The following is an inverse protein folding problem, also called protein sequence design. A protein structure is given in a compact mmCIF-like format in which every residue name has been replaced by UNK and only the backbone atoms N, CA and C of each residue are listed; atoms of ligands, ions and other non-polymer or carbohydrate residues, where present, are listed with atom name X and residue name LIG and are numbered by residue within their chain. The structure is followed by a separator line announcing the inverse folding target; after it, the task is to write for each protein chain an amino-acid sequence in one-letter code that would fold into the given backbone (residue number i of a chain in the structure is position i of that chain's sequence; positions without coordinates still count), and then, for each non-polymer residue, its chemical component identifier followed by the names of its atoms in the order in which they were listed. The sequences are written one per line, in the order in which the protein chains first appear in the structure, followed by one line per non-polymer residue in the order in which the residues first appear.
data_IF_764919306160
#
_entry.id   IF_764919306160
#
_cell.length_a   1.000
_cell.length_b   1.000
_cell.length_c   1.000
_cell.angle_alpha   90.00
_cell.angle_beta   90.00
_cell.angle_gamma   90.00
#
_symmetry.space_group_name_H-M   'P 1'
#
loop_
_entity.id
_entity.type
_entity.pdbx_description
1 polymer ?
#
# COMPACT_ATOMS: atom_id res chain seq x y z
N UNK A 1 -51.81 11.83 -6.62
CA UNK A 1 -50.19 12.61 -6.32
C UNK A 1 -49.85 11.71 -7.26
N UNK A 2 -48.70 12.33 -8.06
CA UNK A 2 -47.59 11.62 -8.49
C UNK A 2 -46.35 11.21 -7.63
N UNK A 3 -46.21 10.51 -7.40
CA UNK A 3 -45.01 9.23 -6.76
C UNK A 3 -43.49 10.17 -7.12
N UNK A 4 -42.88 10.41 -6.34
CA UNK A 4 -41.57 11.24 -6.26
C UNK A 4 -40.46 9.76 -6.04
N UNK A 5 -40.17 8.96 -7.14
CA UNK A 5 -38.89 8.21 -7.32
C UNK A 5 -38.14 8.79 -7.63
N UNK A 6 -36.94 8.49 -6.92
CA UNK A 6 -35.51 8.55 -6.80
C UNK A 6 -34.74 7.36 -7.59
N UNK A 7 -33.73 7.81 -8.55
CA UNK A 7 -33.06 6.73 -9.63
C UNK A 7 -31.50 7.09 -8.96
N UNK A 8 -31.10 5.72 -8.56
CA UNK A 8 -29.56 5.64 -8.67
C UNK A 8 -29.08 5.95 -10.25
N UNK A 9 -27.78 7.12 -10.04
CA UNK A 9 -27.40 7.63 -10.78
C UNK A 9 -26.50 6.96 -11.77
N UNK A 10 -26.15 5.42 -11.11
CA UNK A 10 -25.24 4.26 -12.02
C UNK A 10 -26.16 3.02 -12.35
N UNK A 11 -27.20 2.71 -11.70
CA UNK A 11 -27.76 1.70 -12.38
C UNK A 11 -29.57 1.50 -12.54
N UNK A 12 -30.20 2.95 -12.65
CA UNK A 12 -30.98 3.44 -12.43
C UNK A 12 -32.40 2.89 -11.68
N UNK A 13 -31.51 1.84 -10.58
CA UNK A 13 -32.79 1.50 -10.03
C UNK A 13 -33.67 2.63 -8.98
N UNK A 14 -35.11 1.99 -9.16
CA UNK A 14 -36.28 3.53 -8.61
C UNK A 14 -35.99 2.51 -7.00
N UNK A 15 -35.96 3.77 -6.16
CA UNK A 15 -36.54 3.80 -4.80
C UNK A 15 -37.24 5.06 -4.34
N UNK A 16 -37.96 4.51 -3.24
CA UNK A 16 -39.17 5.68 -2.59
C UNK A 16 -38.81 6.76 -1.56
N UNK A 17 -37.52 6.20 -1.42
CA UNK A 17 -36.53 7.56 -0.42
C UNK A 17 -35.70 7.89 -0.74
N UNK A 18 -34.77 9.28 -0.95
CA UNK A 18 -33.84 9.63 -1.32
C UNK A 18 -32.83 9.09 -0.41
N UNK A 19 -32.90 8.66 0.93
CA UNK A 19 -32.31 7.88 1.98
C UNK A 19 -31.72 6.70 1.31
N UNK A 20 -32.75 5.59 1.18
CA UNK A 20 -32.28 4.61 0.26
C UNK A 20 -31.25 4.63 -1.23
N UNK A 21 -32.07 5.75 -1.88
CA UNK A 21 -31.13 5.81 -3.05
C UNK A 21 -29.70 5.79 -3.24
N UNK A 22 -29.72 7.10 -1.89
CA UNK A 22 -28.16 7.26 -1.31
C UNK A 22 -27.23 6.23 -0.98
N UNK A 23 -27.77 5.50 0.12
CA UNK A 23 -27.04 4.40 0.48
C UNK A 23 -27.11 3.57 -0.82
N UNK A 24 -28.00 3.38 -0.92
CA UNK A 24 -27.70 2.21 -2.55
C UNK A 24 -26.75 2.98 -3.57
N UNK A 25 -26.80 4.54 -3.68
CA UNK A 25 -25.19 4.57 -4.78
C UNK A 25 -23.86 4.96 -4.40
N UNK A 26 -24.21 4.68 -2.35
CA UNK A 26 -22.47 4.24 -2.15
C UNK A 26 -22.46 2.79 -2.00
N UNK A 27 -23.00 1.77 -1.90
CA UNK A 27 -22.97 0.57 -2.25
C UNK A 27 -23.20 0.16 -3.77
N UNK A 28 -23.85 0.69 -4.98
CA UNK A 28 -23.82 0.55 -6.30
C UNK A 28 -22.81 1.19 -6.77
N UNK A 29 -21.58 1.60 -6.79
CA UNK A 29 -20.68 1.73 -7.13
C UNK A 29 -19.59 0.63 -6.75
N UNK A 30 -19.12 -0.14 -8.44
CA UNK A 30 -18.85 -1.28 -7.95
C UNK A 30 -16.99 -1.33 -6.94
N UNK A 31 -16.94 -2.03 -5.87
CA UNK A 31 -16.06 -1.73 -4.87
C UNK A 31 -14.90 -2.01 -6.18
N UNK A 32 -14.88 -2.87 -7.15
CA UNK A 32 -13.43 -3.03 -7.91
C UNK A 32 -13.22 -1.65 -8.24
N UNK A 33 -14.33 -0.68 -8.65
CA UNK A 33 -13.65 0.80 -9.59
C UNK A 33 -13.40 1.59 -8.54
N UNK A 34 -14.09 1.88 -6.94
CA UNK A 34 -13.73 2.67 -6.37
C UNK A 34 -12.10 2.33 -5.63
N UNK A 35 -11.71 0.81 -5.25
CA UNK A 35 -10.62 0.35 -5.30
C UNK A 35 -9.17 1.15 -6.31
N UNK A 36 -9.53 1.10 -7.37
CA UNK A 36 -8.90 1.04 -8.76
C UNK A 36 -8.77 2.67 -8.37
N UNK A 37 -9.93 3.41 -8.27
CA UNK A 37 -9.67 5.25 -7.97
C UNK A 37 -8.95 5.01 -6.84
N UNK A 38 -9.06 4.84 -6.26
CA UNK A 38 -8.35 5.35 -4.80
C UNK A 38 -6.69 5.30 -5.21
N UNK A 39 -6.73 3.90 -5.83
CA UNK A 39 -5.16 3.19 -5.84
C UNK A 39 -4.59 3.95 -6.70
N UNK A 40 -5.23 4.58 -7.82
CA UNK A 40 -4.24 5.37 -8.76
C UNK A 40 -4.08 6.72 -7.87
N UNK A 41 -5.41 7.36 -7.05
CA UNK A 41 -4.84 8.55 -7.02
C UNK A 41 -3.73 8.80 -5.91
N UNK A 42 -3.84 7.31 -5.07
CA UNK A 42 -2.44 6.98 -3.96
C UNK A 42 -1.23 7.03 -4.83
N UNK A 43 -1.08 5.84 -5.93
CA UNK A 43 -0.12 6.14 -7.11
C UNK A 43 0.14 7.34 -7.14
N UNK A 44 -0.72 8.32 -7.73
CA UNK A 44 0.01 9.89 -8.31
C UNK A 44 0.44 10.44 -7.32
N UNK A 45 -0.06 10.33 -6.01
CA UNK A 45 0.71 10.93 -4.90
C UNK A 45 1.99 10.32 -4.49
N UNK A 46 2.27 9.42 -4.59
CA UNK A 46 3.18 9.03 -4.14
C UNK A 46 4.72 9.25 -5.54
N UNK A 47 3.73 8.96 -6.87
CA UNK A 47 4.98 9.63 -7.93
C UNK A 47 5.35 10.98 -7.66
N UNK A 48 4.41 11.63 -7.66
CA UNK A 48 4.61 13.29 -7.50
C UNK A 48 5.46 14.07 -6.26
N UNK A 49 5.65 12.79 -5.36
CA UNK A 49 6.50 13.38 -3.78
C UNK A 49 7.74 12.77 -3.75
N UNK A 50 7.56 11.13 -4.35
CA UNK A 50 9.30 10.62 -4.55
C UNK A 50 9.33 10.41 -5.92
N UNK A 51 8.95 10.62 -6.96
CA UNK A 51 9.41 10.42 -8.23
C UNK A 51 9.64 8.94 -8.56
N UNK A 52 8.75 8.27 -7.68
CA UNK A 52 8.48 6.61 -7.95
C UNK A 52 7.76 6.12 -9.19
N UNK A 53 9.03 5.57 -10.06
CA UNK A 53 8.10 4.79 -11.64
C UNK A 53 7.38 3.87 -11.12
N UNK A 54 6.19 3.35 -11.56
CA UNK A 54 5.76 2.01 -11.42
C UNK A 54 5.89 1.28 -12.35
N UNK A 55 6.16 0.42 -12.48
CA UNK A 55 6.72 -0.89 -12.97
C UNK A 55 5.38 -1.56 -13.04
N UNK A 56 4.72 -2.40 -12.24
CA UNK A 56 3.37 -3.29 -12.02
C UNK A 56 3.03 -2.39 -10.49
N UNK A 57 1.95 -2.66 -10.91
CA UNK A 57 0.76 -2.57 -9.89
C UNK A 57 -0.99 -3.43 -10.03
N UNK A 58 -1.25 -3.60 -9.16
CA UNK A 58 -2.86 -3.87 -8.87
C UNK A 58 -3.30 -4.09 -7.55
N UNK A 59 -4.32 -4.10 -7.60
CA UNK A 59 -5.33 -4.03 -6.64
C UNK A 59 -6.74 -4.25 -7.03
N UNK A 60 -7.27 -5.64 -6.32
CA UNK A 60 -8.22 -6.07 -6.21
C UNK A 60 -9.47 -6.20 -5.16
N UNK A 61 -10.41 -6.17 -5.15
CA UNK A 61 -11.14 -7.06 -3.99
C UNK A 61 -11.95 -8.40 -4.63
N UNK A 62 -11.13 -8.96 -3.43
CA UNK A 62 -11.16 -10.60 -3.38
C UNK A 62 -12.53 -10.91 -2.53
N UNK A 63 -13.54 -12.04 -2.66
CA UNK A 63 -14.40 -12.32 -1.79
C UNK A 63 -14.17 -13.50 -1.26
N UNK A 64 -14.17 -14.00 -0.20
CA UNK A 64 -13.90 -15.50 -0.06
C UNK A 64 -15.05 -15.96 1.11
N UNK A 65 -15.58 -17.07 1.17
CA UNK A 65 -17.02 -17.49 1.47
C UNK A 65 -16.49 -18.87 3.00
N UNK A 66 -15.97 -18.27 3.83
CA UNK A 66 -15.70 -19.10 4.47
C UNK A 66 -16.80 -19.87 5.81
N UNK A 67 -16.40 -20.43 6.51
CA UNK A 67 -17.44 -21.02 7.59
C UNK A 67 -18.09 -19.80 8.51
N UNK A 68 -17.37 -18.70 8.51
CA UNK A 68 -18.23 -17.29 9.27
C UNK A 68 -18.99 -17.13 8.90
N UNK A 69 -19.47 -17.28 7.00
CA UNK A 69 -19.97 -15.82 6.35
C UNK A 69 -18.90 -15.32 5.30
N UNK A 70 -19.28 -14.54 4.38
CA UNK A 70 -18.35 -14.13 3.39
C UNK A 70 -17.62 -12.75 3.73
N UNK A 71 -16.55 -12.96 3.68
CA UNK A 71 -15.21 -12.12 4.02
C UNK A 71 -14.54 -11.05 2.60
N UNK A 72 -15.11 -9.78 2.67
CA UNK A 72 -13.95 -9.22 1.36
C UNK A 72 -13.22 -8.54 1.89
N UNK A 73 -11.99 -8.30 1.37
CA UNK A 73 -10.54 -7.95 1.08
C UNK A 73 -10.11 -7.48 0.20
N UNK A 74 -8.99 -6.16 0.17
CA UNK A 74 -7.95 -5.66 -1.01
C UNK A 74 -7.04 -6.51 -1.03
N UNK A 75 -6.75 -7.34 -2.26
CA UNK A 75 -5.47 -7.64 -2.56
C UNK A 75 -4.30 -6.49 -3.29
N UNK A 76 -3.74 -5.65 -2.75
CA UNK A 76 -2.78 -4.81 -3.10
C UNK A 76 -1.17 -5.01 -3.64
N UNK A 77 -0.77 -5.10 -5.14
CA UNK A 77 0.73 -5.78 -5.22
C UNK A 77 1.20 -4.48 -6.55
N UNK A 78 2.66 -4.51 -5.78
CA UNK A 78 2.88 -2.96 -6.35
C UNK A 78 4.71 -3.30 -6.55
N UNK A 79 5.46 -2.51 -7.74
CA UNK A 79 6.25 -2.58 -7.62
C UNK A 79 7.19 -1.18 -8.45
N UNK A 80 7.83 -0.67 -8.05
CA UNK A 80 8.39 0.42 -8.43
C UNK A 80 9.88 0.64 -8.67
N UNK A 81 10.27 1.77 -9.15
CA UNK A 81 11.70 2.17 -9.25
C UNK A 81 11.94 3.97 -8.58
N UNK A 82 12.40 3.93 -7.18
CA UNK A 82 13.02 4.88 -6.88
C UNK A 82 13.84 5.88 -7.93
N UNK A 83 14.05 7.18 -7.50
CA UNK A 83 14.80 7.77 -8.61
C UNK A 83 15.89 7.60 -8.41
N UNK A 84 16.78 7.03 -7.40
CA UNK A 84 17.55 6.47 -6.65
C UNK A 84 18.21 4.91 -7.25
N UNK A 85 17.40 4.51 -8.08
CA UNK A 85 17.53 3.31 -8.78
C UNK A 85 16.97 1.84 -7.96
N UNK A 86 16.66 2.47 -6.73
CA UNK A 86 16.66 0.82 -6.10
C UNK A 86 14.84 0.77 -6.22
N UNK A 87 14.69 -0.65 -6.16
CA UNK A 87 13.38 -1.35 -6.62
C UNK A 87 12.55 -1.22 -5.42
N UNK A 88 11.22 -0.99 -5.12
CA UNK A 88 10.55 -1.45 -4.34
C UNK A 88 10.05 -2.14 -4.92
N UNK A 89 9.14 -2.92 -3.56
CA UNK A 89 8.04 -4.01 -3.82
C UNK A 89 7.16 -3.96 -2.49
N UNK A 90 5.76 -3.61 -2.44
CA UNK A 90 4.46 -3.71 -1.64
C UNK A 90 3.77 -5.25 -1.79
N UNK A 91 3.51 -6.09 -1.19
CA UNK A 91 2.72 -6.89 -0.88
C UNK A 91 1.07 -7.07 0.25
N UNK A 92 0.01 -6.31 -0.14
CA UNK A 92 -0.62 -6.68 1.51
C UNK A 92 -2.23 -6.73 1.03
N UNK A 93 -2.52 -7.36 2.31
CA UNK A 93 -4.13 -7.65 1.94
C UNK A 93 -4.79 -6.56 3.25
N UNK A 94 -5.55 -6.37 2.52
CA UNK A 94 -6.42 -5.46 3.82
C UNK A 94 -8.34 -6.12 4.04
N UNK A 95 -8.15 -6.37 5.19
CA UNK A 95 -9.39 -7.13 5.37
C UNK A 95 -10.65 -6.33 5.56
N UNK A 96 -10.36 -5.28 5.38
CA UNK A 96 -11.73 -4.58 5.44
C UNK A 96 -11.58 -3.52 4.19
N UNK A 97 -12.68 -3.36 3.22
CA UNK A 97 -13.00 -1.67 2.50
C UNK A 97 -12.12 -0.31 2.93
N UNK A 98 -12.70 -0.36 4.14
CA UNK A 98 -12.08 1.49 4.62
C UNK A 98 -10.72 1.30 5.29
N UNK A 99 -10.24 0.27 5.50
CA UNK A 99 -8.67 0.27 5.87
C UNK A 99 -7.84 0.58 4.56
N UNK A 100 -8.32 0.07 3.53
CA UNK A 100 -7.46 0.21 2.17
C UNK A 100 -7.88 1.95 1.65
N UNK A 101 -8.83 2.12 1.94
CA UNK A 101 -9.20 3.61 1.55
C UNK A 101 -8.71 4.72 2.49
N UNK A 102 -8.62 4.56 3.78
CA UNK A 102 -8.38 5.36 4.84
C UNK A 102 -6.04 5.06 4.76
N UNK A 103 -5.92 3.79 5.09
CA UNK A 103 -4.64 3.69 5.43
C UNK A 103 -3.64 3.37 3.89
N UNK A 104 -4.09 2.70 2.70
CA UNK A 104 -2.82 2.63 1.64
C UNK A 104 -2.01 3.75 1.18
N UNK A 105 -2.23 4.82 1.17
CA UNK A 105 -1.37 5.50 1.18
C UNK A 105 -0.15 5.52 2.07
N UNK A 106 -0.66 5.56 3.47
CA UNK A 106 0.25 5.41 4.41
C UNK A 106 1.22 4.28 4.94
N UNK A 107 0.83 3.41 4.59
CA UNK A 107 1.27 2.07 4.35
C UNK A 107 2.32 1.99 3.46
N UNK A 108 2.06 2.30 2.04
CA UNK A 108 2.85 2.34 0.99
C UNK A 108 3.83 3.14 1.31
N UNK A 109 3.59 4.16 1.95
CA UNK A 109 4.86 5.71 2.32
C UNK A 109 5.74 5.03 3.08
N UNK A 110 5.32 4.04 4.51
CA UNK A 110 6.09 4.22 5.60
C UNK A 110 6.46 2.45 5.36
N UNK A 111 6.43 1.85 4.61
CA UNK A 111 6.85 0.64 4.56
C UNK A 111 7.37 0.44 3.32
N UNK A 112 6.92 0.91 2.27
CA UNK A 112 7.43 0.50 0.70
C UNK A 112 8.67 1.62 0.32
N UNK A 113 8.47 2.43 0.85
CA UNK A 113 9.41 3.89 0.38
C UNK A 113 10.09 4.74 1.41
N UNK A 114 9.59 5.37 2.72
CA UNK A 114 10.47 5.73 3.50
C UNK A 114 11.83 5.20 3.34
N UNK A 115 11.81 2.92 4.06
CA UNK A 115 12.82 2.86 4.62
C UNK A 115 14.22 3.09 3.38
N UNK A 116 13.60 3.17 2.27
CA UNK A 116 15.10 3.12 1.02
C UNK A 116 15.20 4.76 0.96
N UNK A 117 14.31 5.65 1.51
CA UNK A 117 14.90 6.84 1.39
C UNK A 117 15.39 7.47 2.81
N UNK A 118 15.39 6.86 3.71
CA UNK A 118 15.92 7.34 5.40
C UNK A 118 17.74 6.57 4.79
N UNK A 119 18.60 7.54 4.88
CA UNK A 119 19.82 7.32 4.62
C UNK A 119 20.56 6.99 6.66
N UNK A 120 19.62 7.83 7.54
CA UNK A 120 20.14 7.02 8.47
C UNK A 120 19.51 5.87 9.40
N UNK A 121 20.76 4.93 9.52
CA UNK A 121 20.41 3.42 10.45
C UNK A 121 20.58 4.07 12.16
N UNK A 122 19.92 3.59 12.70
CA UNK A 122 19.99 3.24 14.18
C UNK A 122 19.99 1.56 14.83
N UNK A 123 20.69 1.02 15.34
CA UNK A 123 20.30 -0.01 15.88
C UNK A 123 21.94 -1.06 16.26
N UNK A 124 21.49 -2.33 16.47
CA UNK A 124 23.04 -3.22 17.30
C UNK A 124 23.30 -4.14 16.41
N UNK A 125 24.82 -3.86 16.20
CA UNK A 125 25.36 -4.89 15.18
C UNK A 125 25.94 -5.92 15.97
N UNK A 126 26.23 -7.47 15.26
CA UNK A 126 26.62 -8.27 15.49
C UNK A 126 27.47 -9.02 15.20
N UNK A 127 28.90 -9.10 15.43
CA UNK A 127 29.62 -9.56 14.87
C UNK A 127 29.84 -11.33 15.28
N UNK A 128 30.24 -12.38 14.13
CA UNK A 128 30.34 -13.83 14.71
C UNK A 128 32.05 -13.36 14.44
N UNK A 129 32.43 -14.39 15.61
CA UNK A 129 34.32 -14.25 15.14
C UNK A 129 34.87 -15.41 14.24
N UNK A 130 34.94 -15.35 12.95
CA UNK A 130 35.72 -16.31 11.96
C UNK A 130 35.17 -16.98 11.07
N UNK A 131 35.25 -15.74 9.87
CA UNK A 131 35.42 -15.98 8.71
C UNK A 131 34.26 -16.40 7.75
N UNK A 132 33.80 -15.54 6.27
CA UNK A 132 32.71 -15.44 5.81
C UNK A 132 31.50 -14.18 5.93
N UNK A 133 31.47 -13.58 5.54
CA UNK A 133 30.86 -12.45 5.73
C UNK A 133 29.37 -12.26 5.03
N UNK A 134 28.50 -12.64 6.25
CA UNK A 134 27.31 -12.12 6.37
C UNK A 134 27.01 -11.44 8.10
N UNK A 135 27.18 -10.23 7.94
CA UNK A 135 26.62 -9.55 9.44
C UNK A 135 25.15 -9.24 8.97
N UNK A 136 24.61 -10.10 10.03
CA UNK A 136 23.15 -9.88 10.40
C UNK A 136 22.72 -8.66 11.49
N UNK A 137 22.11 -7.61 11.42
CA UNK A 137 21.28 -7.00 12.25
C UNK A 137 20.16 -7.05 12.50
N UNK A 138 19.79 -7.88 13.45
CA UNK A 138 18.46 -8.37 13.96
C UNK A 138 17.49 -8.82 12.93
N UNK A 139 18.29 -9.04 11.70
CA UNK A 139 17.31 -9.57 10.20
C UNK A 139 18.02 -9.09 8.99
N UNK A 140 18.69 -7.76 9.20
CA UNK A 140 18.45 -7.13 8.10
C UNK A 140 20.25 -7.27 7.18
N UNK A 141 20.56 -7.59 6.41
CA UNK A 141 22.40 -7.94 6.04
C UNK A 141 22.90 -6.51 5.80
N UNK A 142 23.76 -6.14 5.72
CA UNK A 142 24.52 -4.93 5.89
C UNK A 142 25.06 -4.69 4.14
N UNK A 143 24.87 -6.07 3.19
CA UNK A 143 24.56 -5.31 1.88
C UNK A 143 23.47 -4.71 1.56
N UNK A 144 22.40 -4.75 1.82
CA UNK A 144 21.55 -4.02 1.53
C UNK A 144 21.11 -2.59 2.69
N UNK A 145 21.56 -2.41 3.54
CA UNK A 145 22.02 -1.28 4.21
C UNK A 145 22.94 -0.30 2.78
N UNK A 146 24.20 -1.66 2.93
CA UNK A 146 25.18 -0.58 1.69
C UNK A 146 24.71 -0.06 0.32
N UNK A 147 23.79 -0.99 0.21
CA UNK A 147 22.56 -0.45 -1.65
C UNK A 147 21.93 0.55 -0.99
N UNK A 148 21.00 1.21 -0.10
CA UNK A 148 20.60 2.17 0.70
C UNK A 148 21.44 3.25 0.81
N UNK A 149 22.53 3.25 1.23
CA UNK A 149 23.24 4.40 1.27
C UNK A 149 24.30 4.45 -0.33
N UNK A 150 23.88 4.32 -1.45
CA UNK A 150 24.24 4.67 -2.76
C UNK A 150 25.79 4.09 -2.76
N UNK A 151 26.81 3.43 -2.19
CA UNK A 151 27.91 3.23 -2.23
C UNK A 151 28.98 5.12 -1.04
N UNK A 152 28.05 5.56 -0.81
CA UNK A 152 28.68 6.58 0.16
C UNK A 152 29.44 5.87 1.41
N UNK A 153 30.48 6.50 1.52
CA UNK A 153 31.30 5.78 2.72
C UNK A 153 30.53 6.49 3.77
N UNK A 154 29.95 5.51 4.64
CA UNK A 154 29.56 5.75 6.21
C UNK A 154 30.65 5.25 7.37
N UNK A 155 30.02 6.18 8.20
CA UNK A 155 30.37 6.26 9.76
C UNK A 155 29.63 5.13 10.38
N UNK A 156 29.68 3.70 10.67
CA UNK A 156 28.83 2.97 11.71
C UNK A 156 29.41 3.26 13.16
N UNK A 157 28.65 4.28 13.79
CA UNK A 157 28.95 4.61 14.94
C UNK A 157 27.73 3.40 15.77
N UNK A 158 29.38 2.87 17.03
CA UNK A 158 29.03 1.58 17.72
C UNK A 158 28.27 2.65 18.90
N UNK A 159 27.39 2.78 19.50
CA UNK A 159 27.25 3.50 21.05
C UNK A 159 26.74 2.47 22.00
N UNK A 160 27.73 2.30 22.63
CA UNK A 160 27.80 1.46 24.09
C UNK A 160 27.23 2.45 25.27
#
# INVERSE_FOLDING_TARGET
MPREVYKCENCDKEFDTPFDCADHEVECLDKDAIVKIEFEKTLTKLKEKYGLVIITRKAEVWVDDDISGIVEFVDVNLSGLLPNGITVRFEEEYWKFDDFIYSSYQRLEEEAILPYLNTKYEGKVWGNNGYECDYMIDDLEISEICRRLHGKKVRIEVIE
#
